data_IF_687829026625
#
_entry.id   IF_687829026625
#
_cell.length_a   1.000
_cell.length_b   1.000
_cell.length_c   1.000
_cell.angle_alpha   90.00
_cell.angle_beta   90.00
_cell.angle_gamma   90.00
#
_symmetry.space_group_name_H-M   'P 1'
#
loop_
_entity.id
_entity.type
_entity.pdbx_description
1 polymer ?
#
# COMPACT_ATOMS: atom_id res chain seq x y z
N UNK A 1 -4.30 -10.12 -45.85
CA UNK A 1 -4.70 -8.60 -45.15
C UNK A 1 -4.41 -8.93 -43.31
N UNK A 2 -3.33 -8.67 -43.05
CA UNK A 2 -3.01 -9.66 -41.67
C UNK A 2 -3.80 -8.37 -40.54
N UNK A 3 -4.38 -8.47 -39.91
CA UNK A 3 -5.13 -7.83 -38.61
C UNK A 3 -4.23 -8.28 -37.65
N UNK A 4 -3.73 -6.73 -37.06
CA UNK A 4 -2.87 -6.12 -36.32
C UNK A 4 -3.90 -6.17 -35.38
N UNK A 5 -3.56 -7.22 -34.80
CA UNK A 5 -4.79 -7.53 -33.08
C UNK A 5 -3.47 -5.96 -32.25
N UNK A 6 -4.14 -5.31 -32.15
CA UNK A 6 -3.87 -4.16 -31.16
C UNK A 6 -4.37 -5.52 -29.60
N UNK A 7 -3.32 -5.55 -29.08
CA UNK A 7 -3.61 -6.09 -27.90
C UNK A 7 -3.93 -5.11 -26.91
N UNK A 8 -4.89 -4.73 -26.72
CA UNK A 8 -5.36 -3.96 -25.27
C UNK A 8 -5.38 -4.39 -24.05
N UNK A 9 -4.18 -4.31 -23.29
CA UNK A 9 -4.18 -5.34 -21.83
C UNK A 9 -5.44 -4.26 -21.14
N UNK A 10 -6.07 -4.13 -20.74
CA UNK A 10 -7.04 -3.82 -19.78
C UNK A 10 -6.88 -4.62 -18.57
N UNK A 11 -5.35 -3.92 -17.65
CA UNK A 11 -5.64 -4.34 -16.33
C UNK A 11 -6.76 -3.68 -16.04
N UNK A 12 -8.02 -4.31 -15.66
CA UNK A 12 -9.16 -4.27 -14.89
C UNK A 12 -8.51 -3.89 -13.13
N UNK A 13 -8.11 -2.41 -13.45
CA UNK A 13 -8.14 -2.02 -11.98
C UNK A 13 -8.81 -2.24 -10.79
N UNK A 14 -8.94 -3.76 -10.33
CA UNK A 14 -9.38 -3.69 -8.78
C UNK A 14 -9.17 -2.47 -8.19
N UNK A 15 -9.91 -1.80 -8.03
CA UNK A 15 -10.34 -0.31 -7.03
C UNK A 15 -10.51 -1.76 -5.75
N UNK A 16 -9.72 -2.29 -4.64
CA UNK A 16 -9.81 -2.45 -3.94
C UNK A 16 -9.80 -1.50 -2.98
N UNK A 17 -11.27 -1.40 -2.61
CA UNK A 17 -11.79 -0.01 -1.50
C UNK A 17 -11.36 0.00 -0.25
N UNK A 18 -9.70 -0.39 -0.39
CA UNK A 18 -8.65 -0.18 0.76
C UNK A 18 -8.66 1.34 1.30
N UNK A 19 -9.67 1.32 2.78
CA UNK A 19 -9.20 2.51 2.98
C UNK A 19 -8.45 2.81 4.04
N UNK A 20 -7.47 3.99 4.31
CA UNK A 20 -6.49 4.05 5.21
C UNK A 20 -7.30 3.99 7.19
N UNK A 21 -8.59 4.33 6.96
CA UNK A 21 -9.58 4.20 7.73
C UNK A 21 -9.45 3.05 8.52
N UNK A 22 -9.05 1.88 8.02
CA UNK A 22 -9.31 0.56 8.67
C UNK A 22 -7.49 0.35 9.42
N UNK A 23 -6.83 1.40 8.99
CA UNK A 23 -5.43 1.22 9.96
C UNK A 23 -6.10 1.55 11.65
N UNK A 24 -5.22 1.29 12.52
CA UNK A 24 -5.06 1.85 14.02
C UNK A 24 -4.96 3.50 14.01
N UNK A 25 -5.44 3.60 14.83
CA UNK A 25 -5.49 4.74 15.34
C UNK A 25 -3.98 5.80 15.32
N UNK A 26 -3.14 4.84 15.98
CA UNK A 26 -1.80 5.28 15.89
C UNK A 26 -1.02 4.91 14.77
N UNK A 27 -1.05 4.47 13.73
CA UNK A 27 -0.90 3.61 12.57
C UNK A 27 -0.96 4.85 10.98
N UNK A 28 -2.34 5.74 11.82
CA UNK A 28 -2.77 6.60 10.47
C UNK A 28 -1.75 7.80 10.20
N UNK A 29 -1.39 8.30 11.56
CA UNK A 29 0.15 9.40 11.14
C UNK A 29 1.02 8.72 10.64
N UNK A 30 1.66 7.63 11.08
CA UNK A 30 2.92 7.24 9.82
C UNK A 30 2.47 7.17 8.83
N UNK A 31 1.16 6.24 8.01
CA UNK A 31 1.20 6.55 6.98
C UNK A 31 1.21 7.70 6.05
N UNK A 32 0.27 8.79 6.73
CA UNK A 32 0.37 9.68 6.03
C UNK A 32 0.81 10.68 5.85
N UNK A 33 2.23 10.98 7.27
CA UNK A 33 3.37 11.38 7.25
C UNK A 33 4.83 11.34 6.10
N UNK A 34 4.95 10.00 6.12
CA UNK A 34 5.51 9.10 5.48
C UNK A 34 5.42 9.26 4.15
N UNK A 35 4.07 9.83 3.73
CA UNK A 35 3.89 9.63 1.86
C UNK A 35 4.45 10.38 1.18
N UNK A 36 4.83 11.71 1.57
CA UNK A 36 5.93 11.90 0.56
C UNK A 36 7.30 11.32 0.19
N UNK A 37 7.47 10.50 0.98
CA UNK A 37 8.97 9.12 0.43
C UNK A 37 8.61 8.19 -0.25
N UNK A 38 7.38 7.88 -0.46
CA UNK A 38 6.95 6.91 -1.56
C UNK A 38 7.08 7.30 -2.61
N UNK A 39 7.04 8.78 -3.02
CA UNK A 39 7.23 8.89 -4.79
C UNK A 39 5.88 9.20 -5.17
N UNK A 40 4.63 8.51 -4.67
CA UNK A 40 3.61 7.77 -5.24
C UNK A 40 2.55 9.30 -5.69
N UNK A 41 1.94 9.16 -6.67
CA UNK A 41 0.64 10.04 -7.13
C UNK A 41 -0.40 10.74 -6.12
N UNK A 42 -0.85 9.60 -5.45
CA UNK A 42 -2.03 9.64 -4.52
C UNK A 42 -1.62 8.80 -3.26
N UNK A 43 -2.47 8.96 -1.91
CA UNK A 43 -2.06 7.96 -0.77
C UNK A 43 -2.91 6.53 -1.17
N UNK A 44 -4.04 7.05 -2.43
CA UNK A 44 -4.81 5.34 -2.84
C UNK A 44 -4.12 5.01 -3.44
N UNK A 45 -2.70 5.13 -4.25
CA UNK A 45 -2.02 4.71 -5.27
C UNK A 45 -1.14 3.32 -4.66
N UNK A 46 -2.32 2.43 -4.35
CA UNK A 46 -1.56 1.58 -3.31
C UNK A 46 -0.60 0.47 -4.19
N UNK A 47 -0.76 0.35 -5.54
CA UNK A 47 0.11 -0.33 -6.17
C UNK A 47 1.46 0.41 -5.95
N UNK A 48 1.34 1.83 -6.55
CA UNK A 48 3.12 2.14 -6.36
C UNK A 48 3.62 2.63 -4.76
N UNK A 49 3.05 2.34 -3.60
CA UNK A 49 2.81 2.26 -2.44
C UNK A 49 3.45 1.33 -1.98
N UNK A 50 2.90 0.00 -2.30
CA UNK A 50 3.61 -0.98 -1.70
C UNK A 50 4.86 -1.19 -2.46
N UNK A 51 4.77 -0.99 -3.77
CA UNK A 51 6.37 -1.34 -4.31
C UNK A 51 7.31 -0.55 -3.65
N UNK A 52 6.70 0.74 -2.85
CA UNK A 52 8.28 1.78 -2.55
C UNK A 52 8.28 1.59 -1.00
N UNK A 53 9.61 0.66 -1.08
CA UNK A 53 10.49 -0.08 -0.11
C UNK A 53 11.03 1.05 1.17
N UNK A 54 11.24 2.39 0.76
CA UNK A 54 11.62 3.41 1.46
C UNK A 54 10.30 3.88 2.27
N UNK A 55 9.35 4.07 1.49
CA UNK A 55 8.12 4.24 2.11
C UNK A 55 7.70 2.83 3.20
N UNK A 56 7.51 2.00 3.09
CA UNK A 56 7.53 0.73 3.59
C UNK A 56 8.47 0.46 4.68
N UNK A 57 9.32 0.51 4.79
CA UNK A 57 10.55 0.94 5.82
C UNK A 57 10.39 1.69 7.08
N UNK A 58 10.12 3.23 6.27
CA UNK A 58 9.73 4.32 7.30
C UNK A 58 8.33 4.03 7.98
N UNK A 59 7.44 3.43 7.52
CA UNK A 59 6.38 3.68 7.78
C UNK A 59 6.51 2.69 9.20
N UNK A 60 6.62 1.27 8.44
CA UNK A 60 7.56 0.32 9.71
C UNK A 60 7.94 0.81 10.86
N UNK A 61 8.84 1.52 10.81
CA UNK A 61 9.71 1.59 11.96
C UNK A 61 9.15 3.02 12.73
N UNK A 62 8.43 3.72 11.89
CA UNK A 62 7.06 4.88 12.50
C UNK A 62 6.06 3.78 14.00
N UNK A 63 5.57 2.97 12.75
CA UNK A 63 4.66 2.02 13.73
C UNK A 63 5.30 1.12 14.81
N UNK A 64 5.64 0.67 14.62
CA UNK A 64 6.78 -0.35 15.35
C UNK A 64 7.59 1.03 17.05
N UNK A 65 7.36 2.04 16.99
CA UNK A 65 7.72 3.17 18.18
C UNK A 65 6.26 3.64 18.09
N UNK A 66 5.31 4.20 17.77
CA UNK A 66 3.92 4.72 18.22
C UNK A 66 3.01 3.61 18.42
N UNK A 67 2.88 2.30 18.04
CA UNK A 67 1.80 1.47 18.36
C UNK A 67 2.18 0.66 19.24
N UNK A 68 1.41 -0.25 19.93
CA UNK A 68 1.64 -1.14 20.96
C UNK A 68 1.04 -2.69 19.59
N UNK A 69 1.52 -3.74 20.64
CA UNK A 69 1.98 -4.93 19.84
C UNK A 69 0.48 -5.59 18.65
N UNK A 70 -0.44 -5.30 19.08
CA UNK A 70 -1.53 -5.69 18.36
C UNK A 70 -2.14 -4.76 17.85
N UNK A 71 -1.49 -3.35 17.91
CA UNK A 71 -2.29 -2.64 16.54
C UNK A 71 -0.74 -3.00 15.33
N UNK A 72 0.66 -2.63 16.20
CA UNK A 72 1.70 -3.29 14.54
C UNK A 72 0.73 -4.03 14.09
N UNK A 73 0.52 -5.70 15.10
CA UNK A 73 0.09 -6.16 13.84
C UNK A 73 -0.78 -6.12 13.09
N UNK A 74 -2.08 -5.24 13.15
CA UNK A 74 -3.21 -5.27 12.84
C UNK A 74 -2.78 -4.07 11.64
N UNK A 75 -1.85 -3.10 11.94
CA UNK A 75 -1.72 -2.47 10.61
C UNK A 75 -0.70 -3.15 9.35
N UNK A 76 0.24 -4.39 10.31
CA UNK A 76 0.78 -5.20 9.11
C UNK A 76 -0.21 -6.19 8.25
N UNK A 77 -1.19 -6.75 9.03
CA UNK A 77 -1.88 -7.97 8.47
C UNK A 77 -3.05 -6.81 7.17
N UNK A 78 -2.91 -5.94 7.66
CA UNK A 78 -4.42 -4.69 6.77
C UNK A 78 -2.94 -4.92 5.64
N UNK A 79 -1.77 -3.95 6.11
CA UNK A 79 -0.87 -3.55 4.41
C UNK A 79 -0.55 -4.64 3.33
N UNK A 80 -0.09 -5.90 4.10
CA UNK A 80 -0.55 -7.23 3.41
C UNK A 80 -1.38 -7.77 2.59
N UNK A 81 -2.62 -7.16 3.16
CA UNK A 81 -3.97 -7.83 2.43
C UNK A 81 -4.13 -6.74 1.28
N UNK A 82 -3.37 -5.65 1.56
CA UNK A 82 -3.52 -4.35 0.50
C UNK A 82 -3.16 -4.57 -0.75
N UNK A 83 -1.57 -4.68 -0.72
CA UNK A 83 -0.58 -5.03 -1.14
C UNK A 83 -0.56 -6.67 -2.25
N UNK A 84 -1.39 -7.54 -1.50
CA UNK A 84 -1.88 -8.89 -1.74
C UNK A 84 -3.03 -8.58 -3.24
N UNK A 85 -3.74 -7.67 -3.16
CA UNK A 85 -5.03 -6.99 -3.56
C UNK A 85 -4.55 -6.36 -4.79
N UNK A 86 -3.55 -5.65 -4.67
CA UNK A 86 -3.22 -4.98 -5.80
C UNK A 86 -2.40 -6.12 -6.86
N UNK A 87 -1.69 -6.60 -6.07
CA UNK A 87 -0.89 -7.50 -7.02
C UNK A 87 0.82 -7.22 -6.52
N UNK A 88 0.89 -6.60 -5.81
CA UNK A 88 2.32 -6.00 -5.15
C UNK A 88 2.62 -6.22 -3.87
N UNK A 89 3.07 -7.86 -3.57
CA UNK A 89 2.89 -8.12 -2.18
C UNK A 89 4.11 -7.39 -1.48
N UNK A 90 3.91 -7.16 -0.32
CA UNK A 90 4.87 -6.28 0.69
C UNK A 90 6.10 -7.84 1.20
N UNK A 91 7.69 -7.36 0.14
CA UNK A 91 8.72 -8.23 1.02
C UNK A 91 8.62 -7.46 2.71
N UNK A 92 8.40 -8.27 3.49
CA UNK A 92 8.80 -8.10 5.00
C UNK A 92 9.91 -8.39 5.42
#
# INVERSE_FOLDING_TARGET
>A
MQFKTLAITLFASLVAAQDISELPDCAEPCFVDNFPISGCASQTDFACICASSAYNQAVTACVLGACGSADVLAALNWATETCNSVGVPIEI
#
